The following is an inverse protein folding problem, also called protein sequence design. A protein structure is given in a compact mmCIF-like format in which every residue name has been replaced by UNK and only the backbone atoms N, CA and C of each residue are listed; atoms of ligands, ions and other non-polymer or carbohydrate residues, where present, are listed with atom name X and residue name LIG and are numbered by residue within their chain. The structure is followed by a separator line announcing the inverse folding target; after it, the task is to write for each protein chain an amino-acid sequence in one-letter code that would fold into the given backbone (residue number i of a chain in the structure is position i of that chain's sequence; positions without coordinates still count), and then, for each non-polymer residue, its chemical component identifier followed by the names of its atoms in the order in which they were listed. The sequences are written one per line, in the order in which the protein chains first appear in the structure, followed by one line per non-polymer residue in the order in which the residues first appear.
data_IF_875088561442
#
_entry.id   IF_875088561442
#
_cell.length_a   1.000
_cell.length_b   1.000
_cell.length_c   1.000
_cell.angle_alpha   90.00
_cell.angle_beta   90.00
_cell.angle_gamma   90.00
#
_symmetry.space_group_name_H-M   'P 1'
#
loop_
_entity.id
_entity.type
_entity.pdbx_description
1 polymer ?
#
# COMPACT_ATOMS: atom_id res chain seq x y z
N UNK A 1 17.08 24.30 7.51
CA UNK A 1 16.27 23.52 7.63
C UNK A 1 15.62 23.12 7.26
N UNK A 2 15.68 22.36 6.22
CA UNK A 2 14.12 21.79 4.99
C UNK A 2 13.89 20.99 5.52
N UNK A 3 12.53 21.16 6.22
CA UNK A 3 11.73 20.05 6.77
C UNK A 3 11.77 19.41 5.51
N UNK A 4 11.94 17.56 5.79
CA UNK A 4 11.38 16.90 5.19
C UNK A 4 9.96 16.81 5.10
N UNK A 5 9.56 17.03 4.11
CA UNK A 5 8.02 16.90 3.94
C UNK A 5 7.61 15.98 3.58
N UNK A 6 7.25 15.01 5.05
CA UNK A 6 6.30 13.91 4.49
C UNK A 6 5.20 13.57 3.60
N UNK A 7 5.47 13.13 2.58
CA UNK A 7 4.19 13.36 1.36
C UNK A 7 3.17 12.07 1.80
N UNK A 8 1.97 12.31 2.19
CA UNK A 8 0.99 12.02 2.66
C UNK A 8 0.74 11.30 1.54
N UNK A 9 0.35 9.39 1.54
CA UNK A 9 0.33 8.33 0.43
C UNK A 9 -1.16 8.58 -0.04
N UNK A 10 -1.73 8.97 -1.42
CA UNK A 10 -3.03 9.47 -2.24
C UNK A 10 -3.92 7.80 -2.43
N UNK A 11 -4.93 7.74 -2.52
CA UNK A 11 -5.43 6.17 -2.86
C UNK A 11 -5.12 6.28 -4.55
N UNK A 12 -4.98 6.70 -5.43
CA UNK A 12 -4.64 7.05 -6.77
C UNK A 12 -2.71 6.22 -6.84
N UNK A 13 -1.63 6.24 -5.72
CA UNK A 13 -0.64 5.97 -5.58
C UNK A 13 -0.75 4.17 -5.34
N UNK A 14 -2.25 4.12 -5.14
CA UNK A 14 -2.49 2.67 -5.02
C UNK A 14 -3.27 1.89 -6.11
N UNK A 15 -2.36 0.42 -6.20
CA UNK A 15 -3.11 -0.31 -7.22
C UNK A 15 -3.83 -1.67 -6.70
N UNK A 16 -4.76 -2.05 -6.35
CA UNK A 16 -5.31 -2.88 -6.08
C UNK A 16 -5.87 -4.02 -7.37
N UNK A 17 -5.57 -5.72 -6.57
CA UNK A 17 -6.30 -6.65 -7.56
C UNK A 17 -6.62 -7.88 -6.82
N UNK A 18 -7.65 -8.51 -7.13
CA UNK A 18 -8.05 -10.20 -6.36
C UNK A 18 -6.95 -10.92 -6.98
N UNK A 19 -6.26 -11.64 -6.33
CA UNK A 19 -5.88 -12.80 -6.69
C UNK A 19 -5.63 -14.19 -5.64
N UNK A 20 -6.06 -15.11 -5.91
CA UNK A 20 -6.02 -16.78 -4.97
C UNK A 20 -7.15 -16.27 -4.19
N UNK A 21 -7.74 -15.34 -3.72
CA UNK A 21 -8.78 -15.28 -2.31
C UNK A 21 -8.13 -14.15 -1.78
N UNK A 22 -7.35 -13.49 -2.10
CA UNK A 22 -6.46 -12.22 -1.44
C UNK A 22 -6.72 -10.73 -2.00
N UNK A 23 -6.78 -9.85 -1.66
CA UNK A 23 -6.29 -9.00 -2.07
C UNK A 23 -5.05 -8.26 -1.95
N UNK A 24 -4.58 -7.44 -3.01
CA UNK A 24 -3.20 -7.82 -3.26
C UNK A 24 -3.04 -5.83 -3.78
N UNK A 25 -2.49 -5.07 -2.54
CA UNK A 25 -2.54 -3.39 -3.29
C UNK A 25 -0.97 -3.12 -3.48
N UNK A 26 -1.16 -2.84 -4.42
CA UNK A 26 0.79 -2.41 -4.72
C UNK A 26 0.29 -0.98 -4.28
N UNK A 27 1.71 -0.46 -3.71
CA UNK A 27 1.89 1.09 -3.79
C UNK A 27 2.77 1.09 -4.85
N UNK A 28 2.35 1.93 -5.80
CA UNK A 28 3.11 2.31 -6.60
C UNK A 28 4.29 2.99 -6.94
N UNK A 29 4.75 4.22 -6.05
CA UNK A 29 5.83 4.55 -5.95
C UNK A 29 7.24 3.82 -5.75
N UNK A 30 6.95 2.78 -5.43
CA UNK A 30 7.50 1.76 -4.41
C UNK A 30 7.59 -0.05 -4.75
N UNK A 31 6.47 -0.07 -5.58
CA UNK A 31 6.31 -1.36 -6.14
C UNK A 31 5.70 -2.37 -4.99
N UNK A 32 6.40 -1.76 -3.48
CA UNK A 32 5.48 -2.64 -2.64
C UNK A 32 4.37 -3.31 -2.12
N UNK A 33 4.28 -4.23 -1.95
CA UNK A 33 2.76 -5.38 -1.96
C UNK A 33 2.21 -5.69 -0.78
N UNK A 34 1.19 -5.17 0.10
CA UNK A 34 0.21 -5.80 0.70
C UNK A 34 -0.50 -6.71 0.38
N UNK A 35 -0.89 -7.27 1.53
CA UNK A 35 -1.90 -8.64 0.99
C UNK A 35 -2.77 -8.63 2.13
N UNK A 36 -4.55 -9.49 1.87
CA UNK A 36 -5.01 -8.90 2.83
C UNK A 36 -6.22 -10.24 2.43
N UNK A 37 -6.28 -11.04 3.56
CA UNK A 37 -7.64 -12.21 3.23
C UNK A 37 -8.79 -11.46 3.08
N UNK A 38 -9.62 -12.31 3.01
CA UNK A 38 -11.01 -12.25 2.59
C UNK A 38 -11.88 -11.73 4.09
N UNK A 39 -11.15 -11.62 5.04
CA UNK A 39 -11.41 -11.07 6.43
C UNK A 39 -10.88 -9.53 6.69
N UNK A 40 -9.82 -9.23 6.00
CA UNK A 40 -9.53 -8.02 5.54
C UNK A 40 -8.20 -7.64 6.47
N UNK A 41 -7.94 -9.04 7.34
CA UNK A 41 -6.23 -8.70 8.03
C UNK A 41 -5.70 -8.85 7.00
N UNK A 42 -4.00 -8.52 7.16
CA UNK A 42 -2.95 -8.31 6.41
C UNK A 42 -1.96 -9.92 6.61
N UNK A 43 -2.12 -10.86 5.42
CA UNK A 43 -1.44 -12.12 5.62
C UNK A 43 0.00 -11.90 5.54
N UNK A 44 0.51 -10.76 4.78
CA UNK A 44 1.64 -10.60 4.05
C UNK A 44 1.62 -9.65 4.02
N UNK A 45 3.63 -8.64 3.73
CA UNK A 45 3.89 -7.77 3.11
C UNK A 45 4.70 -7.96 2.25
N UNK A 46 5.57 -7.04 1.39
CA UNK A 46 6.94 -7.53 0.28
C UNK A 46 7.20 -6.15 0.60
N UNK A 47 8.93 -6.24 0.55
CA UNK A 47 9.68 -5.95 0.49
C UNK A 47 9.56 -4.60 -0.57
N UNK A 48 9.82 -3.20 -1.10
CA UNK A 48 10.14 -2.61 -1.88
C UNK A 48 10.67 -3.19 -3.52
N UNK A 49 10.54 -2.83 -4.29
CA UNK A 49 10.63 -3.32 -5.84
C UNK A 49 11.81 -2.33 -6.00
N UNK A 50 11.97 -1.07 -5.73
CA UNK A 50 12.56 -0.54 -5.55
C UNK A 50 13.75 0.22 -4.75
N UNK A 51 15.78 0.42 -5.51
CA UNK A 51 16.42 0.33 -4.31
C UNK A 51 16.48 1.37 -3.51
N UNK A 52 16.99 0.91 -2.51
CA UNK A 52 17.01 2.30 -0.80
C UNK A 52 17.53 3.73 -1.14
N UNK A 53 18.23 3.81 -2.09
CA UNK A 53 18.78 5.05 -2.86
C UNK A 53 17.67 5.71 -3.32
N UNK A 54 16.95 5.02 -3.95
CA UNK A 54 15.51 5.53 -5.08
C UNK A 54 14.29 5.73 -4.67
N UNK A 55 14.07 5.07 -3.34
CA UNK A 55 12.91 5.04 -2.54
C UNK A 55 12.76 7.00 -2.95
N UNK A 56 11.39 7.07 -2.92
CA UNK A 56 11.16 8.64 -2.49
C UNK A 56 11.11 8.85 -0.83
N UNK A 57 11.87 9.17 -0.32
CA UNK A 57 12.03 9.12 1.24
C UNK A 57 11.61 10.13 1.87
N UNK A 58 9.83 10.42 0.87
CA UNK A 58 9.27 11.28 1.87
C UNK A 58 7.80 10.30 1.84
N UNK A 59 7.73 9.24 1.99
CA UNK A 59 6.48 8.46 2.83
C UNK A 59 6.34 8.18 3.70
N UNK A 60 5.86 8.37 4.55
CA UNK A 60 5.88 7.84 6.41
C UNK A 60 5.55 5.82 5.99
N UNK A 61 5.96 5.03 6.10
CA UNK A 61 5.97 3.32 5.82
C UNK A 61 4.37 2.71 7.22
N UNK A 62 4.23 3.69 8.12
CA UNK A 62 3.03 3.84 9.03
C UNK A 62 1.72 4.32 8.04
N UNK A 63 1.60 5.17 7.68
CA UNK A 63 0.98 6.19 6.50
C UNK A 63 0.10 4.94 5.36
N UNK A 64 1.48 4.41 4.45
CA UNK A 64 1.24 3.59 3.50
C UNK A 64 1.04 2.51 4.09
N UNK A 65 0.95 1.81 5.09
CA UNK A 65 0.54 1.02 5.41
C UNK A 65 -1.29 0.91 5.74
N UNK A 66 -1.45 1.90 6.61
CA UNK A 66 -2.86 2.21 6.79
C UNK A 66 -3.27 2.67 5.48
N UNK A 67 -3.22 3.38 4.23
CA UNK A 67 -3.66 3.64 3.31
C UNK A 67 -3.83 2.33 2.00
N UNK A 68 -2.45 1.42 2.24
CA UNK A 68 -3.21 -0.04 2.10
C UNK A 68 -4.23 -0.88 2.54
N UNK A 69 -4.08 -1.05 3.90
CA UNK A 69 -5.26 -1.19 4.31
C UNK A 69 -6.63 -0.93 4.46
N UNK A 70 -6.93 0.63 4.45
CA UNK A 70 -8.14 1.31 3.83
C UNK A 70 -8.58 0.98 2.00
N UNK A 71 -7.58 1.53 1.47
CA UNK A 71 -8.17 0.76 0.01
C UNK A 71 -8.76 -0.59 -0.44
N UNK A 72 -7.88 -1.72 0.36
CA UNK A 72 -8.41 -3.37 0.68
C UNK A 72 -9.48 -3.15 1.04
N UNK A 73 -10.45 -2.44 2.31
CA UNK A 73 -11.13 -2.49 3.00
C UNK A 73 -12.36 -1.56 1.90
N UNK A 74 -12.13 -0.74 1.49
CA UNK A 74 -13.26 0.01 0.51
C UNK A 74 -13.17 -1.18 -1.04
N UNK A 75 -12.64 -1.68 -1.50
CA UNK A 75 -12.41 -2.53 -2.28
C UNK A 75 -13.44 -3.80 -2.65
N UNK A 76 -13.41 -4.18 -1.23
CA UNK A 76 -14.22 -5.47 -0.64
C UNK A 76 -15.60 -4.97 -0.61
N UNK A 77 -15.97 -3.58 0.19
CA UNK A 77 -17.20 -2.81 0.47
C UNK A 77 -17.84 -3.15 -1.24
N UNK A 78 -17.14 -2.58 -2.38
CA UNK A 78 -17.93 -2.59 -3.56
C UNK A 78 -18.01 -3.82 -4.41
N UNK A 79 -17.31 -5.20 -3.79
CA UNK A 79 -17.63 -6.54 -4.41
C UNK A 79 -18.83 -6.98 -4.28
N UNK A 80 -19.89 -6.50 -3.48
CA UNK A 80 -21.38 -7.27 -2.89
C UNK A 80 -22.26 -6.81 -3.95
#
# INVERSE_FOLDING_TARGET
MTASRTNAPQTDDFRIERRAGEWVVTFTPTGARFYFGDDGMETRSSDSDVPPEDLPMDYDPLEVERMAALVAYAARGHAT
#
